data_IF_743814050620
#
_entry.id   IF_743814050620
#
_cell.length_a   1.000
_cell.length_b   1.000
_cell.length_c   1.000
_cell.angle_alpha   90.00
_cell.angle_beta   90.00
_cell.angle_gamma   90.00
#
_symmetry.space_group_name_H-M   'P 1'
#
loop_
_entity.id
_entity.type
_entity.pdbx_description
1 polymer ?
#
# COMPACT_ATOMS: atom_id res chain seq x y z
N UNK A 1 -2.91 13.18 10.55
CA UNK A 1 -2.14 11.93 11.68
C UNK A 1 -1.56 12.97 12.67
N UNK A 2 -0.51 12.18 13.51
CA UNK A 2 0.18 12.74 14.29
C UNK A 2 1.67 12.98 14.29
N UNK A 3 1.94 12.72 12.34
CA UNK A 3 3.51 12.67 12.42
C UNK A 3 3.35 13.25 11.20
N UNK A 4 4.53 14.29 10.71
CA UNK A 4 4.42 14.75 9.33
C UNK A 4 5.53 14.50 9.01
N UNK A 5 5.69 13.06 8.23
CA UNK A 5 6.52 12.89 7.56
C UNK A 5 6.64 12.79 6.54
N UNK A 6 7.81 13.39 5.51
CA UNK A 6 8.43 14.16 4.55
C UNK A 6 8.04 13.70 3.07
N UNK A 7 8.00 11.88 3.12
CA UNK A 7 7.67 11.24 2.27
C UNK A 7 5.78 11.27 1.82
N UNK A 8 5.18 11.69 2.79
CA UNK A 8 3.79 11.46 2.70
C UNK A 8 3.02 12.16 1.70
N UNK A 9 2.50 10.97 1.49
CA UNK A 9 1.31 11.16 -0.14
C UNK A 9 0.16 12.23 0.33
N UNK A 10 0.00 12.45 1.83
CA UNK A 10 -1.22 12.80 2.48
C UNK A 10 -1.03 14.35 2.87
N UNK A 11 -2.12 15.26 2.20
CA UNK A 11 -2.21 16.20 2.14
C UNK A 11 -2.58 16.71 3.73
N UNK A 12 -1.55 17.79 4.36
CA UNK A 12 -1.23 17.85 5.63
C UNK A 12 -2.39 18.74 5.80
N UNK A 13 -2.75 19.78 5.62
CA UNK A 13 -3.41 20.67 5.40
C UNK A 13 -4.79 21.00 5.97
N UNK A 14 -5.71 19.81 5.63
CA UNK A 14 -6.96 20.00 5.22
C UNK A 14 -6.82 18.22 6.20
N UNK A 15 -7.71 18.77 7.04
CA UNK A 15 -8.52 17.30 8.43
C UNK A 15 -9.86 17.26 8.13
N UNK A 16 -9.69 16.14 7.54
CA UNK A 16 -11.22 15.49 7.30
C UNK A 16 -11.45 13.88 7.93
N UNK A 17 -12.54 13.53 8.40
CA UNK A 17 -12.46 12.30 8.92
C UNK A 17 -14.26 12.12 8.32
N UNK A 18 -13.85 10.60 8.23
CA UNK A 18 -15.38 10.02 7.90
C UNK A 18 -16.03 9.49 8.85
N UNK A 19 -17.46 9.80 8.87
CA UNK A 19 -18.14 10.02 10.04
C UNK A 19 -18.75 8.09 10.24
N UNK A 20 -19.35 7.66 11.21
CA UNK A 20 -19.79 6.50 11.33
C UNK A 20 -21.31 6.49 10.65
N UNK A 21 -21.55 6.97 10.56
CA UNK A 21 -22.78 7.76 9.07
C UNK A 21 -22.86 6.96 7.95
N UNK A 22 -21.41 7.23 7.38
CA UNK A 22 -20.57 7.41 6.35
C UNK A 22 -19.89 5.77 5.73
N UNK A 23 -19.82 5.27 7.24
CA UNK A 23 -19.21 3.99 7.13
C UNK A 23 -20.74 3.13 6.79
N UNK A 24 -21.51 3.46 7.34
CA UNK A 24 -22.82 2.36 7.99
C UNK A 24 -23.68 2.54 6.53
N UNK A 25 -23.54 3.83 5.86
CA UNK A 25 -24.22 4.57 4.48
C UNK A 25 -23.83 3.85 3.47
N UNK A 26 -22.16 3.35 3.40
CA UNK A 26 -21.49 2.51 2.24
C UNK A 26 -22.19 0.70 2.90
N UNK A 27 -21.54 -0.05 4.25
CA UNK A 27 -21.69 -1.12 4.20
C UNK A 27 -23.40 -1.39 4.19
N UNK A 28 -24.29 -0.73 4.39
CA UNK A 28 -25.56 -1.16 4.24
C UNK A 28 -26.08 -1.46 3.16
N UNK A 29 -25.50 -0.64 1.95
CA UNK A 29 -25.98 -0.84 0.88
C UNK A 29 -24.63 -1.78 -0.36
N UNK A 30 -23.49 -1.91 -0.07
CA UNK A 30 -22.97 -2.85 -0.68
C UNK A 30 -22.63 -3.89 0.18
N UNK A 31 -21.99 -5.55 -0.51
CA UNK A 31 -21.32 -6.36 0.06
C UNK A 31 -19.78 -6.10 0.14
N UNK A 32 -19.67 -5.95 1.65
CA UNK A 32 -18.16 -5.17 2.01
C UNK A 32 -17.33 -6.62 2.16
N UNK A 33 -16.56 -7.45 2.05
CA UNK A 33 -15.50 -8.44 2.68
C UNK A 33 -14.73 -7.98 3.32
N UNK A 34 -13.95 -6.65 3.14
CA UNK A 34 -12.94 -6.23 3.63
C UNK A 34 -12.67 -5.07 3.68
N UNK A 35 -12.00 -4.02 4.71
CA UNK A 35 -11.71 -2.78 4.97
C UNK A 35 -10.51 -3.02 5.61
N UNK A 36 -10.15 -1.41 4.98
CA UNK A 36 -8.47 -1.18 5.52
C UNK A 36 -8.54 0.11 6.03
N UNK A 37 -8.03 -0.03 7.06
CA UNK A 37 -7.99 1.26 7.78
C UNK A 37 -6.69 1.82 7.58
N UNK A 38 -6.33 3.01 6.45
CA UNK A 38 -4.90 3.59 6.42
C UNK A 38 -5.30 5.00 5.61
N UNK A 39 -4.40 5.76 5.39
CA UNK A 39 -4.37 7.27 5.47
C UNK A 39 -4.49 7.88 6.64
N UNK A 40 -3.69 8.99 7.08
CA UNK A 40 -3.33 9.70 8.27
C UNK A 40 -2.71 8.66 9.43
N UNK A 41 -3.59 8.47 10.18
CA UNK A 41 -3.69 7.89 11.57
C UNK A 41 -4.71 7.57 12.26
N UNK A 42 -5.47 6.49 12.52
CA UNK A 42 -6.93 6.52 12.35
C UNK A 42 -7.82 6.81 13.79
N UNK A 43 -6.63 6.07 14.86
CA UNK A 43 -6.94 6.36 16.13
C UNK A 43 -7.12 7.96 16.64
N UNK A 44 -6.86 8.93 15.31
CA UNK A 44 -7.28 10.50 15.65
C UNK A 44 -8.76 10.34 15.25
N UNK A 45 -9.56 9.57 14.15
CA UNK A 45 -10.53 9.57 13.81
C UNK A 45 -11.41 10.19 15.22
N UNK A 46 -12.21 11.44 15.47
CA UNK A 46 -13.50 10.65 16.90
C UNK A 46 -14.23 9.71 17.19
N UNK A 47 -14.64 9.39 15.40
CA UNK A 47 -15.80 7.77 15.51
C UNK A 47 -15.05 6.80 15.41
N UNK A 48 -13.75 6.69 15.33
CA UNK A 48 -12.77 5.41 15.52
C UNK A 48 -13.04 4.22 16.28
N UNK A 49 -13.62 4.43 17.41
CA UNK A 49 -14.31 3.11 18.58
C UNK A 49 -15.52 2.53 17.89
N UNK A 50 -16.34 3.71 17.65
CA UNK A 50 -17.54 3.48 17.01
C UNK A 50 -17.41 2.89 15.80
N UNK A 51 -16.60 3.27 14.77
CA UNK A 51 -16.79 2.26 13.95
C UNK A 51 -15.85 0.83 13.66
N UNK A 52 -14.96 1.22 14.42
CA UNK A 52 -14.39 -0.06 14.27
C UNK A 52 -15.34 -1.20 15.18
N UNK A 53 -16.10 -0.78 16.14
CA UNK A 53 -17.31 -1.26 16.58
C UNK A 53 -17.99 -2.53 15.79
N UNK A 54 -18.54 -0.67 14.72
CA UNK A 54 -19.97 -1.44 13.56
C UNK A 54 -19.22 -2.52 12.55
N UNK A 55 -17.94 -2.27 12.03
CA UNK A 55 -17.29 -3.00 11.37
C UNK A 55 -17.31 -4.48 11.97
N UNK A 56 -16.48 -4.62 12.97
CA UNK A 56 -16.65 -6.00 13.77
C UNK A 56 -18.02 -6.81 13.95
N UNK A 57 -18.98 -5.75 14.49
CA UNK A 57 -20.16 -7.13 14.57
C UNK A 57 -20.56 -7.39 13.06
N UNK A 58 -20.38 -6.53 11.88
CA UNK A 58 -20.70 -6.64 10.61
C UNK A 58 -19.85 -8.22 10.47
N UNK A 59 -19.04 -8.45 11.09
CA UNK A 59 -18.21 -9.51 10.77
C UNK A 59 -16.82 -9.27 9.09
N UNK A 60 -16.69 -7.85 8.98
CA UNK A 60 -15.92 -7.71 7.84
C UNK A 60 -14.92 -7.80 8.46
N UNK A 61 -14.13 -8.31 7.41
CA UNK A 61 -12.36 -8.43 7.68
C UNK A 61 -11.60 -6.79 7.92
N UNK A 62 -10.87 -6.68 8.80
CA UNK A 62 -10.25 -5.36 9.29
C UNK A 62 -8.22 -5.22 9.06
N UNK A 63 -8.14 -4.31 8.15
CA UNK A 63 -6.54 -4.03 8.38
C UNK A 63 -6.38 -2.82 8.76
N UNK A 64 -4.82 -2.98 9.75
CA UNK A 64 -4.72 -1.20 9.66
C UNK A 64 -3.56 -1.14 9.42
N UNK A 65 -3.22 0.04 8.56
CA UNK A 65 -1.84 0.79 8.26
C UNK A 65 -1.38 2.01 9.41
N UNK A 66 -0.64 1.39 10.76
CA UNK A 66 -0.20 2.66 11.38
C UNK A 66 1.27 2.96 11.82
N UNK A 67 1.38 4.15 12.07
CA UNK A 67 2.64 4.57 12.29
C UNK A 67 2.84 4.18 14.04
N UNK A 68 1.96 3.32 14.98
CA UNK A 68 2.25 2.63 16.06
C UNK A 68 1.15 3.48 17.00
N UNK A 69 0.78 5.08 16.85
CA UNK A 69 -0.06 5.91 17.99
C UNK A 69 -1.23 5.27 17.46
N UNK A 70 -1.87 5.04 16.68
CA UNK A 70 -3.94 4.21 16.82
C UNK A 70 -3.62 3.33 17.92
N UNK A 71 -2.40 1.90 17.71
CA UNK A 71 -2.06 0.53 18.77
C UNK A 71 -2.00 1.44 20.12
N UNK A 72 -1.68 2.40 20.48
CA UNK A 72 -1.30 2.62 21.71
C UNK A 72 -2.64 3.34 22.55
N UNK A 73 -3.25 3.52 21.67
CA UNK A 73 -4.91 3.90 22.50
C UNK A 73 -5.55 3.30 22.70
N UNK A 74 -5.98 1.85 21.52
CA UNK A 74 -7.00 0.76 21.57
C UNK A 74 -6.70 -0.16 22.46
N UNK A 75 -7.78 -0.18 23.09
CA UNK A 75 -7.72 -1.39 24.18
C UNK A 75 -7.19 -2.96 23.60
N UNK A 76 -7.08 -3.82 24.18
CA UNK A 76 -6.80 -5.26 23.68
C UNK A 76 -7.54 -6.11 23.31
N UNK A 77 -8.67 -5.71 23.29
CA UNK A 77 -10.22 -6.22 23.14
C UNK A 77 -10.45 -6.18 21.85
N UNK A 78 -10.11 -4.54 21.55
CA UNK A 78 -11.04 -4.20 19.80
C UNK A 78 -9.45 -4.04 19.17
N UNK A 79 -8.07 -4.24 19.66
CA UNK A 79 -6.99 -4.55 18.75
C UNK A 79 -7.25 -6.30 18.08
N UNK A 80 -7.99 -6.91 18.68
CA UNK A 80 -8.47 -8.68 18.09
C UNK A 80 -9.05 -7.66 16.87
N UNK A 81 -9.95 -7.15 16.63
CA UNK A 81 -10.89 -7.36 16.10
C UNK A 81 -10.10 -6.87 14.83
N UNK A 82 -8.19 -6.59 14.58
CA UNK A 82 -7.79 -6.95 13.07
C UNK A 82 -7.10 -7.94 12.94
N UNK A 83 -7.59 -8.14 11.41
CA UNK A 83 -6.74 -8.98 10.72
C UNK A 83 -5.38 -9.70 10.44
N UNK A 84 -5.16 -8.16 10.19
CA UNK A 84 -3.50 -8.13 9.49
C UNK A 84 -3.29 -6.22 10.41
N UNK A 85 -2.06 -6.10 11.07
CA UNK A 85 -1.85 -4.85 11.31
C UNK A 85 -0.63 -4.49 10.15
N UNK A 86 -0.40 -3.18 9.78
CA UNK A 86 0.91 -2.97 9.13
C UNK A 86 1.71 -2.06 9.55
N UNK A 87 2.61 -1.71 10.09
CA UNK A 87 3.39 -0.99 10.88
C UNK A 87 4.60 -0.37 9.98
N UNK A 88 4.63 0.76 9.85
CA UNK A 88 5.61 1.89 9.26
C UNK A 88 6.73 1.97 9.44
N UNK A 89 7.33 1.28 8.76
CA UNK A 89 8.81 1.20 8.99
C UNK A 89 9.83 1.16 7.43
N UNK A 90 10.65 2.62 7.91
CA UNK A 90 11.20 2.86 6.44
C UNK A 90 12.60 2.35 6.42
N UNK A 91 13.26 2.41 7.23
CA UNK A 91 14.53 2.28 7.90
C UNK A 91 15.18 0.88 9.21
N UNK A 92 16.13 0.02 9.17
CA UNK A 92 15.83 -0.66 9.54
C UNK A 92 17.13 -0.46 10.95
N UNK A 93 16.90 1.09 11.80
CA UNK A 93 17.45 1.47 13.08
C UNK A 93 16.82 2.34 13.27
N UNK A 94 16.43 2.28 14.71
CA UNK A 94 16.08 3.54 15.67
C UNK A 94 16.52 5.46 15.13
N UNK A 95 17.78 5.54 14.85
CA UNK A 95 18.37 6.59 14.58
C UNK A 95 17.84 7.37 13.16
N UNK A 96 18.13 6.54 12.05
CA UNK A 96 17.46 6.54 11.04
C UNK A 96 15.55 6.80 10.59
N UNK A 97 15.20 5.82 11.55
CA UNK A 97 13.87 6.12 11.31
C UNK A 97 12.99 7.29 11.83
N UNK A 98 13.79 7.38 13.79
CA UNK A 98 13.41 8.43 14.51
C UNK A 98 13.67 9.95 13.86
N UNK A 99 14.95 10.32 12.70
CA UNK A 99 14.99 11.31 12.37
C UNK A 99 14.21 11.38 10.77
N UNK A 100 13.92 10.27 10.67
CA UNK A 100 12.91 10.76 8.95
C UNK A 100 11.09 10.76 9.48
N UNK A 101 11.11 9.55 10.67
CA UNK A 101 9.41 9.87 10.76
C UNK A 101 9.11 10.54 12.05
N UNK A 102 9.98 10.79 13.22
CA UNK A 102 9.81 11.60 14.11
C UNK A 102 10.49 11.15 15.20
N UNK A 103 10.55 11.74 16.11
CA UNK A 103 11.47 11.44 17.62
C UNK A 103 10.86 10.46 18.08
N UNK A 104 11.13 9.05 18.60
CA UNK A 104 10.30 8.06 19.33
C UNK A 104 9.46 6.92 18.44
N UNK A 105 9.58 7.52 16.88
CA UNK A 105 8.52 6.46 16.12
C UNK A 105 8.90 5.05 16.17
N UNK A 106 10.43 4.51 16.35
CA UNK A 106 10.72 3.74 16.32
C UNK A 106 10.24 2.86 17.55
N UNK A 107 9.96 3.57 18.62
CA UNK A 107 10.09 3.13 19.50
C UNK A 107 8.48 2.39 19.65
N UNK A 108 7.73 3.09 19.62
CA UNK A 108 6.06 3.38 19.76
C UNK A 108 5.67 1.87 18.69
N UNK A 109 6.60 2.12 17.61
CA UNK A 109 6.18 0.88 16.32
C UNK A 109 6.67 -0.91 16.86
N UNK A 110 7.80 -0.30 17.98
CA UNK A 110 8.67 -1.85 18.07
C UNK A 110 7.20 -2.18 19.40
N UNK A 111 6.97 -1.29 20.65
CA UNK A 111 6.06 -1.70 21.37
C UNK A 111 4.98 -2.42 20.82
N UNK A 112 4.43 -1.56 19.62
CA UNK A 112 3.19 -2.04 19.17
C UNK A 112 3.10 -3.49 18.45
N UNK A 113 4.47 -3.95 17.53
CA UNK A 113 4.40 -5.00 17.04
C UNK A 113 4.69 -6.15 18.11
N UNK A 114 4.87 -5.84 18.63
CA UNK A 114 5.60 -7.00 20.25
C UNK A 114 4.09 -7.02 21.08
N UNK A 115 3.06 -6.28 21.24
CA UNK A 115 1.59 -6.06 21.86
C UNK A 115 0.64 -6.79 20.88
N UNK A 116 0.82 -6.45 19.79
CA UNK A 116 -0.28 -7.20 18.47
C UNK A 116 0.59 -8.81 18.23
N UNK A 117 2.05 -9.37 18.44
CA UNK A 117 2.53 -10.48 18.82
C UNK A 117 1.25 -11.18 19.93
N UNK A 118 2.12 -10.63 21.15
CA UNK A 118 1.39 -11.12 22.59
C UNK A 118 0.02 -11.17 22.29
N UNK A 119 -0.89 -10.97 21.43
CA UNK A 119 -2.40 -11.40 21.66
C UNK A 119 -2.60 -11.50 20.44
N UNK A 120 -1.82 -12.10 19.54
CA UNK A 120 -1.98 -13.47 18.41
C UNK A 120 -2.03 -12.65 16.93
N UNK A 121 -2.44 -11.20 17.00
CA UNK A 121 -2.50 -10.12 15.64
C UNK A 121 -1.85 -10.72 14.71
N UNK A 122 -2.01 -10.90 13.57
CA UNK A 122 -0.65 -11.35 12.77
C UNK A 122 -0.11 -9.53 12.03
N UNK A 123 1.03 -9.54 12.00
CA UNK A 123 1.69 -8.66 12.09
C UNK A 123 2.64 -8.39 10.57
N UNK A 124 2.28 -7.21 10.01
CA UNK A 124 3.21 -6.81 8.66
C UNK A 124 3.87 -5.31 8.85
N UNK A 125 5.32 -5.23 8.16
CA UNK A 125 6.11 -4.27 8.47
C UNK A 125 5.67 -3.91 7.08
N UNK A 126 5.68 -2.36 6.91
CA UNK A 126 5.68 -1.71 5.58
C UNK A 126 6.68 -0.72 5.33
N UNK A 127 7.66 -1.04 4.06
CA UNK A 127 8.28 0.28 4.34
C UNK A 127 8.04 0.91 1.90
N UNK A 128 8.52 2.36 2.55
CA UNK A 128 7.78 2.57 0.97
C UNK A 128 9.71 2.89 0.75
N UNK A 129 9.79 2.21 -1.00
CA UNK A 129 11.27 2.17 -1.15
C UNK A 129 11.43 3.73 -1.66
N UNK A 130 12.17 4.24 -1.61
CA UNK A 130 13.03 5.44 -1.80
C UNK A 130 14.26 5.69 -1.94
N UNK A 131 14.85 6.95 -2.61
CA UNK A 131 16.50 6.77 -3.14
C UNK A 131 17.07 6.57 -1.57
N UNK A 132 16.65 6.81 -0.70
CA UNK A 132 17.24 7.36 0.74
C UNK A 132 17.05 5.55 1.33
N UNK A 133 16.48 4.87 1.01
CA UNK A 133 16.70 3.14 1.87
C UNK A 133 16.43 2.43 0.94
N UNK A 134 16.46 2.30 -0.64
CA UNK A 134 16.74 1.01 -1.46
C UNK A 134 18.11 0.13 -0.96
N UNK A 135 19.15 0.56 -0.56
CA UNK A 135 19.74 -0.41 0.01
C UNK A 135 19.39 -1.09 1.18
N UNK A 136 18.18 -0.40 2.00
CA UNK A 136 18.15 -0.98 3.56
C UNK A 136 17.29 -2.29 3.34
N UNK A 137 16.34 -2.75 1.85
CA UNK A 137 15.31 -3.39 2.11
C UNK A 137 15.34 -4.61 2.60
N UNK A 138 16.45 -5.60 2.57
CA UNK A 138 17.09 -7.00 2.70
C UNK A 138 16.82 -6.21 4.15
N UNK A 139 17.83 -5.44 4.98
CA UNK A 139 17.94 -5.08 6.38
C UNK A 139 16.28 -5.25 6.90
N UNK A 140 14.96 -4.65 6.25
CA UNK A 140 14.26 -4.51 6.92
C UNK A 140 13.45 -5.57 6.34
N UNK A 141 13.38 -6.31 6.05
CA UNK A 141 12.80 -7.90 5.74
C UNK A 141 13.84 -8.57 6.32
N UNK A 142 14.92 -8.87 7.07
CA UNK A 142 15.40 -9.08 8.15
C UNK A 142 14.96 -9.11 9.24
N UNK A 143 14.69 -7.62 9.55
CA UNK A 143 13.82 -7.26 10.73
C UNK A 143 12.62 -7.50 11.04
N UNK A 144 11.81 -7.38 10.05
CA UNK A 144 10.46 -8.48 9.83
C UNK A 144 10.19 -9.97 10.31
N UNK A 145 11.47 -10.46 9.58
CA UNK A 145 11.53 -12.01 10.27
C UNK A 145 12.13 -12.12 11.02
N UNK A 146 12.81 -11.22 12.35
CA UNK A 146 12.66 -11.70 13.58
C UNK A 146 11.69 -11.14 14.79
N UNK A 147 10.81 -10.67 13.85
CA UNK A 147 9.38 -11.23 14.45
C UNK A 147 8.17 -11.76 13.98
N UNK A 148 8.49 -12.71 13.19
CA UNK A 148 7.96 -13.55 12.78
C UNK A 148 6.96 -12.87 11.45
N UNK A 149 7.16 -11.63 11.16
CA UNK A 149 6.09 -10.78 10.10
C UNK A 149 6.71 -10.77 9.11
N UNK A 150 5.93 -10.66 8.21
CA UNK A 150 5.70 -10.24 6.55
C UNK A 150 6.15 -9.15 6.16
N UNK A 151 7.09 -8.60 5.19
CA UNK A 151 7.36 -7.60 4.46
C UNK A 151 6.97 -7.47 3.62
N UNK A 152 6.39 -6.01 3.92
CA UNK A 152 5.62 -4.93 2.41
C UNK A 152 6.70 -3.71 1.83
N UNK A 153 6.46 -3.89 0.09
CA UNK A 153 7.05 -2.90 -0.37
C UNK A 153 5.93 -1.99 -1.33
N UNK A 154 6.14 -0.55 -1.13
CA UNK A 154 5.19 -0.05 -1.96
C UNK A 154 6.60 1.28 -2.58
N UNK A 155 5.71 1.58 -3.64
CA UNK A 155 7.32 2.14 -4.58
C UNK A 155 6.64 3.89 -4.27
N UNK A 156 7.93 4.87 -3.69
CA UNK A 156 7.10 6.28 -3.67
C UNK A 156 6.89 6.26 -4.43
N UNK A 157 5.80 7.65 -4.41
CA UNK A 157 5.23 8.02 -6.14
C UNK A 157 4.71 9.56 -5.30
N UNK A 158 6.13 10.48 -5.99
CA UNK A 158 6.30 11.74 -6.27
C UNK A 158 4.68 12.56 -6.60
N UNK A 159 3.97 12.76 -5.28
CA UNK A 159 2.63 13.18 -5.28
C UNK A 159 3.09 14.91 -4.45
N UNK A 160 4.13 15.10 -4.53
CA UNK A 160 4.53 16.24 -3.72
C UNK A 160 6.00 17.04 -3.92
N UNK A 161 6.35 15.75 -3.91
CA UNK A 161 8.56 16.14 -4.33
C UNK A 161 8.73 15.01 -5.26
N UNK A 162 9.44 15.19 -6.03
CA UNK A 162 10.57 14.16 -6.59
C UNK A 162 11.57 13.75 -5.79
N UNK A 163 11.77 13.93 -4.35
CA UNK A 163 12.87 14.11 -3.98
C UNK A 163 13.43 12.88 -3.76
N UNK A 164 12.76 12.11 -3.24
CA UNK A 164 12.55 10.89 -2.75
C UNK A 164 12.39 9.47 -3.66
N UNK A 165 12.45 9.85 -4.79
CA UNK A 165 12.10 9.37 -6.03
C UNK A 165 13.54 8.33 -6.32
N UNK A 166 13.34 7.47 -6.14
CA UNK A 166 14.59 6.04 -6.68
C UNK A 166 14.59 6.44 -8.22
N UNK A 167 15.89 6.40 -8.96
CA UNK A 167 16.03 6.27 -9.89
C UNK A 167 16.11 5.02 -10.92
N UNK A 168 16.42 4.85 -12.27
CA UNK A 168 15.99 3.23 -12.15
C UNK A 168 17.28 2.46 -11.82
N UNK A 169 18.14 2.46 -11.37
CA UNK A 169 19.21 1.64 -11.10
C UNK A 169 18.78 1.25 -9.53
N UNK A 170 18.31 2.42 -8.81
CA UNK A 170 17.89 2.25 -7.75
C UNK A 170 16.76 0.77 -7.44
N UNK A 171 15.90 1.84 -8.52
CA UNK A 171 15.14 0.72 -8.42
C UNK A 171 14.84 -0.51 -8.50
N UNK A 172 15.68 -1.15 -9.66
CA UNK A 172 16.00 -2.44 -10.02
C UNK A 172 16.94 -2.95 -8.70
N UNK A 173 17.69 -2.27 -8.40
CA UNK A 173 18.98 -3.02 -7.48
C UNK A 173 17.98 -3.50 -6.48
N UNK A 174 17.28 -2.33 -5.47
CA UNK A 174 15.88 -2.39 -4.38
C UNK A 174 15.22 -3.64 -4.33
N UNK A 175 15.01 -4.43 -5.44
CA UNK A 175 13.80 -5.68 -5.71
C UNK A 175 15.04 -6.72 -5.70
N UNK A 176 16.44 -6.77 -6.35
CA UNK A 176 17.41 -7.33 -6.76
C UNK A 176 17.69 -8.02 -5.48
N UNK A 177 17.67 -7.33 -4.40
CA UNK A 177 18.89 -7.05 -3.06
C UNK A 177 17.65 -7.77 -1.87
N UNK A 178 16.56 -7.28 -2.30
CA UNK A 178 15.17 -7.62 -1.44
C UNK A 178 15.32 -9.41 -1.87
N UNK A 179 15.13 -9.83 -3.06
CA UNK A 179 14.65 -11.12 -2.95
C UNK A 179 16.15 -11.74 -3.43
N UNK A 180 16.93 -11.72 -3.09
CA UNK A 180 18.35 -12.45 -2.58
C UNK A 180 18.32 -12.62 -1.13
N UNK A 181 17.74 -11.62 -0.03
CA UNK A 181 17.21 -12.34 1.16
C UNK A 181 15.64 -12.45 1.69
N UNK A 182 14.90 -12.82 0.71
CA UNK A 182 13.58 -13.53 1.05
C UNK A 182 13.00 -14.26 0.09
N UNK A 183 11.84 -14.58 0.51
CA UNK A 183 10.78 -15.50 -0.15
C UNK A 183 9.72 -14.72 -0.58
N UNK A 184 8.89 -14.47 -2.07
CA UNK A 184 7.95 -13.83 -2.08
C UNK A 184 6.72 -14.40 -2.31
N UNK A 185 5.72 -13.85 -1.36
CA UNK A 185 4.91 -13.88 -1.30
C UNK A 185 3.45 -13.59 -1.90
N UNK A 186 3.68 -11.90 -1.95
CA UNK A 186 2.83 -11.62 -3.87
C UNK A 186 3.64 -10.22 -4.20
N UNK A 187 3.27 -10.31 -5.30
CA UNK A 187 3.67 -9.20 -6.00
C UNK A 187 2.78 -8.50 -6.82
N UNK A 188 2.42 -7.31 -7.14
CA UNK A 188 1.33 -6.68 -7.77
C UNK A 188 2.08 -5.47 -7.99
N UNK A 189 3.03 -4.86 -7.52
CA UNK A 189 4.06 -4.04 -8.45
C UNK A 189 4.16 -4.44 -10.35
N UNK A 190 3.71 -3.39 -11.00
CA UNK A 190 3.33 -4.03 -12.46
C UNK A 190 5.01 -4.41 -12.85
N UNK A 191 5.59 -3.93 -12.99
CA UNK A 191 7.33 -4.37 -13.84
C UNK A 191 7.52 -5.17 -12.47
N UNK A 192 7.51 -5.08 -11.38
CA UNK A 192 8.61 -6.07 -10.73
C UNK A 192 7.55 -7.43 -11.09
N UNK A 193 6.30 -7.74 -11.41
CA UNK A 193 5.90 -8.91 -11.18
C UNK A 193 6.17 -9.43 -12.57
N UNK A 194 5.84 -8.47 -13.59
CA UNK A 194 6.37 -8.72 -14.93
C UNK A 194 7.64 -9.56 -15.21
N UNK A 195 8.52 -8.45 -14.69
CA UNK A 195 10.31 -9.12 -14.46
C UNK A 195 10.63 -10.56 -14.01
N UNK A 196 10.00 -10.73 -13.07
CA UNK A 196 10.13 -12.05 -12.00
C UNK A 196 9.33 -13.17 -12.99
N UNK A 197 8.80 -13.03 -13.78
CA UNK A 197 8.00 -14.29 -14.37
C UNK A 197 7.99 -15.33 -13.81
N UNK A 198 7.44 -15.36 -12.06
CA UNK A 198 6.53 -16.54 -11.64
C UNK A 198 5.29 -16.55 -11.70
N UNK A 199 4.69 -17.75 -11.83
CA UNK A 199 3.15 -18.21 -12.67
C UNK A 199 2.60 -18.00 -11.03
N UNK A 200 1.13 -17.54 -11.41
CA UNK A 200 -0.39 -17.12 -10.39
C UNK A 200 -0.05 -15.87 -10.24
N UNK A 201 1.00 -14.74 -10.54
CA UNK A 201 1.34 -13.70 -9.76
C UNK A 201 0.70 -12.57 -11.26
N UNK A 202 -0.52 -12.74 -11.20
CA UNK A 202 -1.48 -11.97 -12.50
C UNK A 202 -1.83 -10.35 -11.82
N UNK A 203 -1.82 -9.45 -12.91
CA UNK A 203 -2.45 -8.41 -12.68
C UNK A 203 -2.24 -7.00 -12.11
N UNK A 204 -2.52 -6.21 -12.37
CA UNK A 204 -2.57 -4.88 -11.10
C UNK A 204 -3.81 -4.89 -10.63
N UNK A 205 -3.52 -3.91 -9.66
CA UNK A 205 -4.84 -3.98 -8.63
C UNK A 205 -5.50 -2.95 -9.10
N UNK A 206 -4.71 -2.15 -9.97
CA UNK A 206 -5.78 -1.00 -10.31
C UNK A 206 -7.28 -0.75 -10.56
N UNK A 207 -8.07 -0.05 -9.79
CA UNK A 207 -9.40 0.14 -10.35
C UNK A 207 -10.37 -0.93 -10.48
N UNK A 208 -9.89 -2.01 -9.81
CA UNK A 208 -11.04 -3.52 -10.46
C UNK A 208 -11.62 -4.12 -9.63
N UNK A 209 -11.27 -4.33 -8.13
CA UNK A 209 -11.54 -5.27 -7.10
C UNK A 209 -11.49 -3.90 -5.75
N UNK A 210 -11.12 -3.22 -5.94
CA UNK A 210 -11.00 -2.10 -4.46
C UNK A 210 -10.63 -1.17 -4.96
N UNK A 211 -11.38 0.28 -4.40
CA UNK A 211 -11.23 1.43 -3.88
C UNK A 211 -10.93 2.25 -3.15
N UNK A 212 -10.74 3.43 -2.81
CA UNK A 212 -10.26 3.97 -1.79
C UNK A 212 -11.52 4.99 -1.66
N UNK A 213 -11.91 5.66 -0.10
CA UNK A 213 -12.56 6.41 -0.19
C UNK A 213 -12.33 6.97 0.68
N UNK A 214 -11.81 8.57 0.46
CA UNK A 214 -11.05 9.57 0.47
C UNK A 214 -11.66 9.77 2.08
N UNK A 215 -10.59 10.85 3.37
CA UNK A 215 -11.60 11.12 4.58
C UNK A 215 -12.98 12.45 4.18
N UNK A 216 -13.27 13.06 3.19
CA UNK A 216 -13.78 14.10 2.79
C UNK A 216 -14.66 12.82 1.79
N UNK A 217 -14.75 11.54 1.57
CA UNK A 217 -15.87 10.65 0.77
C UNK A 217 -15.91 10.51 0.07
N UNK A 218 -14.60 10.94 -1.29
CA UNK A 218 -14.22 11.05 -2.22
C UNK A 218 -13.71 9.87 -2.56
N UNK A 219 -13.76 9.27 -3.81
CA UNK A 219 -13.44 7.85 -4.42
C UNK A 219 -11.87 7.91 -5.18
N UNK A 220 -11.17 7.32 -5.24
CA UNK A 220 -10.15 6.79 -5.66
C UNK A 220 -10.01 5.59 -6.07
N UNK A 221 -9.43 5.46 -6.93
CA UNK A 221 -9.19 4.35 -8.32
C UNK A 221 -7.56 3.75 -7.01
N UNK A 222 -6.67 4.30 -6.62
CA UNK A 222 -5.66 4.33 -6.09
C UNK A 222 -5.26 5.43 -5.43
N UNK A 223 -4.67 5.46 -3.74
CA UNK A 223 -4.09 6.23 -3.19
C UNK A 223 -2.99 7.31 -3.74
N UNK A 224 -2.18 7.14 -5.11
CA UNK A 224 -2.03 7.82 -5.95
C UNK A 224 -2.91 8.36 -6.97
N UNK A 225 -3.91 8.27 -7.32
CA UNK A 225 -4.25 8.62 -8.30
C UNK A 225 -5.36 9.77 -8.13
N UNK A 226 -4.89 11.39 -8.78
CA UNK A 226 -5.71 12.34 -8.37
C UNK A 226 -7.27 11.94 -7.81
N UNK A 227 -8.23 13.01 -7.04
CA UNK A 227 -9.50 12.49 -6.69
C UNK A 227 -10.58 12.49 -7.60
N UNK A 228 -11.36 11.95 -7.38
CA UNK A 228 -12.11 12.17 -8.34
C UNK A 228 -13.48 13.11 -7.87
N UNK A 229 -14.68 13.14 -8.26
CA UNK A 229 -15.77 14.05 -8.21
C UNK A 229 -16.57 13.11 -8.18
N UNK A 230 -16.12 12.27 -7.93
CA UNK A 230 -17.43 10.72 -7.30
C UNK A 230 -17.64 10.76 -6.20
N UNK A 231 -18.67 10.41 -5.32
CA UNK A 231 -18.78 10.65 -3.68
C UNK A 231 -19.21 9.05 -3.67
N UNK A 232 -19.61 9.14 -2.22
CA UNK A 232 -20.31 7.67 -1.38
C UNK A 232 -21.49 7.76 -2.16
N UNK A 233 -22.14 8.79 -2.26
CA UNK A 233 -23.77 8.59 -2.83
C UNK A 233 -23.51 8.09 -4.04
N UNK A 234 -22.36 8.65 -5.29
CA UNK A 234 -22.19 8.25 -6.54
C UNK A 234 -22.28 6.25 -6.21
N UNK A 235 -21.25 5.83 -5.20
CA UNK A 235 -20.70 4.63 -4.95
C UNK A 235 -21.99 3.76 -4.60
N UNK A 236 -23.09 4.22 -4.11
CA UNK A 236 -24.28 3.66 -3.35
C UNK A 236 -24.77 3.49 -4.63
N UNK A 237 -25.48 4.02 -5.78
CA UNK A 237 -26.49 4.28 -6.90
C UNK A 237 -25.66 3.26 -8.07
N UNK A 238 -24.38 3.86 -8.04
CA UNK A 238 -24.07 2.77 -8.89
C UNK A 238 -23.30 1.30 -8.53
N UNK A 239 -22.71 0.92 -7.68
CA UNK A 239 -22.90 -0.17 -6.72
C UNK A 239 -21.51 -0.48 -7.48
N UNK A 240 -21.23 -1.96 -7.83
CA UNK A 240 -19.52 -2.42 -8.57
C UNK A 240 -19.61 -1.45 -10.07
N UNK A 241 -21.02 -0.73 -10.97
CA UNK A 241 -20.48 -0.82 -11.81
C UNK A 241 -20.21 0.85 -12.21
N UNK A 242 -19.43 1.71 -10.34
CA UNK A 242 -19.12 2.42 -10.84
C UNK A 242 -17.30 2.68 -11.14
N UNK A 243 -16.77 0.95 -11.08
CA UNK A 243 -15.88 0.33 -11.31
C UNK A 243 -15.58 0.99 -13.16
N UNK A 244 -16.64 0.83 -13.62
CA UNK A 244 -17.18 0.93 -15.46
C UNK A 244 -16.54 2.48 -15.69
N UNK A 245 -17.05 3.38 -14.86
CA UNK A 245 -16.93 4.62 -14.90
C UNK A 245 -15.60 4.93 -15.51
N UNK A 246 -15.07 6.55 -16.35
CA UNK A 246 -14.49 6.68 -17.07
C UNK A 246 -13.52 7.15 -16.25
N UNK A 247 -13.23 7.84 -15.30
CA UNK A 247 -12.16 7.80 -13.62
C UNK A 247 -11.39 6.83 -13.61
N UNK A 248 -12.72 5.64 -13.52
CA UNK A 248 -11.80 4.15 -13.20
C UNK A 248 -10.67 3.51 -13.91
N UNK A 249 -11.50 3.37 -15.34
CA UNK A 249 -10.93 2.99 -16.49
C UNK A 249 -9.63 3.67 -17.04
N UNK A 250 -9.30 4.91 -17.12
CA UNK A 250 -8.30 6.16 -17.12
C UNK A 250 -6.74 4.86 -16.15
N UNK A 251 -7.47 4.39 -15.24
CA UNK A 251 -6.13 3.06 -14.49
C UNK A 251 -5.37 2.31 -15.06
N UNK A 252 -6.53 1.93 -16.29
CA UNK A 252 -6.36 0.65 -17.09
C UNK A 252 -5.64 1.08 -18.42
N UNK A 253 -5.30 2.12 -18.97
CA UNK A 253 -4.54 2.98 -19.85
C UNK A 253 -3.93 2.73 -20.24
N UNK A 254 -3.49 1.70 -21.49
CA UNK A 254 -1.78 1.42 -21.91
C UNK A 254 -1.48 2.39 -22.89
N UNK A 255 -0.33 2.64 -23.07
CA UNK A 255 0.71 3.49 -23.58
C UNK A 255 1.05 2.95 -24.94
N UNK A 256 0.97 3.63 -26.10
CA UNK A 256 0.80 3.27 -27.47
C UNK A 256 2.11 2.34 -27.42
N UNK A 257 3.41 2.82 -27.21
CA UNK A 257 4.47 2.13 -27.12
C UNK A 257 4.35 0.48 -26.67
N UNK A 258 3.83 0.04 -25.53
CA UNK A 258 3.23 -0.83 -25.17
C UNK A 258 2.40 -1.96 -25.75
N UNK A 259 1.58 -1.45 -26.89
CA UNK A 259 0.75 -2.06 -27.48
C UNK A 259 1.06 -3.54 -27.93
N UNK A 260 2.14 -3.47 -28.79
CA UNK A 260 2.98 -4.85 -29.29
C UNK A 260 4.08 -5.00 -28.73
N UNK A 261 4.11 -4.83 -27.23
CA UNK A 261 4.93 -5.45 -26.43
C UNK A 261 4.52 -7.19 -25.74
N UNK A 262 5.15 -7.75 -25.41
CA UNK A 262 5.01 -9.31 -25.38
C UNK A 262 4.59 -9.44 -23.72
N UNK A 263 5.01 -8.35 -23.29
CA UNK A 263 4.50 -8.45 -21.74
C UNK A 263 3.50 -7.70 -21.70
N UNK A 264 2.63 -6.36 -22.51
CA UNK A 264 1.50 -6.23 -22.13
C UNK A 264 0.92 -6.29 -21.08
N UNK A 265 0.20 -7.87 -21.17
CA UNK A 265 -0.95 -8.45 -20.89
C UNK A 265 -0.38 -8.38 -19.11
N UNK A 266 0.58 -8.56 -18.77
CA UNK A 266 0.97 -8.49 -17.47
C UNK A 266 1.08 -7.31 -16.96
N UNK A 267 1.51 -6.32 -17.93
CA UNK A 267 2.41 -5.10 -17.05
C UNK A 267 1.59 -3.86 -17.14
N UNK A 268 0.43 -3.66 -18.75
CA UNK A 268 -0.19 -2.30 -18.90
C UNK A 268 0.56 -1.18 -19.11
N UNK A 269 1.74 -1.62 -19.17
CA UNK A 269 2.78 -0.29 -19.46
C UNK A 269 3.24 -0.06 -18.00
N UNK A 270 3.35 -0.51 -17.15
CA UNK A 270 4.04 -0.06 -15.68
C UNK A 270 2.38 0.76 -15.00
N UNK A 271 3.22 1.05 -13.93
CA UNK A 271 2.15 2.13 -12.79
C UNK A 271 1.08 3.43 -13.49
N UNK A 272 0.02 3.27 -13.72
CA UNK A 272 -0.81 4.22 -14.25
C UNK A 272 -0.09 5.70 -14.15
N UNK A 273 -0.67 5.32 -12.13
CA UNK A 273 -0.30 6.75 -11.17
C UNK A 273 0.85 7.58 -11.18
N UNK A 274 2.04 6.59 -11.21
CA UNK A 274 3.45 6.90 -11.14
C UNK A 274 3.76 7.53 -12.93
N UNK A 275 2.98 7.04 -13.99
CA UNK A 275 3.27 7.91 -15.19
C UNK A 275 2.65 9.04 -15.12
N UNK A 276 1.21 9.27 -14.66
CA UNK A 276 0.48 10.20 -14.52
C UNK A 276 0.89 11.44 -13.68
N UNK A 277 1.43 10.98 -12.44
CA UNK A 277 2.05 11.94 -11.79
C UNK A 277 3.18 12.80 -12.14
N UNK A 278 4.40 11.85 -12.98
CA UNK A 278 5.59 12.66 -13.51
C UNK A 278 5.02 13.75 -14.99
N UNK A 279 3.41 13.66 -15.02
CA UNK A 279 3.24 14.23 -16.48
C UNK A 279 3.29 13.63 -17.98
N UNK A 280 3.87 11.82 -17.56
CA UNK A 280 3.80 10.94 -18.94
C UNK A 280 3.11 9.88 -19.11
N UNK A 281 1.82 10.26 -18.70
CA UNK A 281 0.32 9.10 -18.76
C UNK A 281 0.61 8.64 -19.83
N UNK A 282 1.29 8.82 -21.05
CA UNK A 282 0.56 7.95 -22.25
C UNK A 282 2.74 7.51 -23.10
N UNK A 283 3.23 7.92 -21.87
CA UNK A 283 4.58 7.23 -22.19
C UNK A 283 4.68 5.82 -20.87
N UNK A 284 5.54 4.23 -21.37
CA UNK A 284 5.47 3.84 -20.63
C UNK A 284 6.37 4.09 -19.34
N UNK A 285 6.06 3.51 -18.13
CA UNK A 285 6.64 3.61 -16.50
C UNK A 285 8.32 3.72 -16.98
N UNK A 286 8.61 5.26 -16.06
CA UNK A 286 9.98 5.33 -16.45
C UNK A 286 11.36 4.22 -15.54
N UNK A 287 10.30 3.36 -15.15
CA UNK A 287 11.66 2.18 -14.57
C UNK A 287 11.17 0.83 -15.74
N UNK A 288 10.89 0.93 -17.02
CA UNK A 288 10.62 -0.28 -17.83
C UNK A 288 12.20 -0.38 -18.41
N UNK A 289 12.48 -1.50 -18.46
CA UNK A 289 13.43 -1.91 -19.06
C UNK A 289 13.73 -2.05 -20.09
N UNK A 290 12.54 -2.32 -21.09
CA UNK A 290 12.39 -2.10 -22.40
C UNK A 290 12.18 -0.90 -23.06
N UNK A 291 11.73 0.15 -22.12
CA UNK A 291 11.74 1.55 -22.54
C UNK A 291 13.08 1.93 -22.34
N UNK A 292 13.56 1.90 -21.40
CA UNK A 292 14.96 2.45 -21.41
C UNK A 292 16.58 1.41 -22.00
N UNK A 293 15.94 0.12 -22.91
CA UNK A 293 16.72 -0.25 -23.43
C UNK A 293 17.48 -0.74 -22.85
N UNK A 294 17.68 -1.05 -21.57
CA UNK A 294 18.25 -1.92 -20.51
C UNK A 294 17.73 -3.18 -20.18
N UNK A 295 18.58 -4.57 -20.04
CA UNK A 295 18.26 -5.81 -19.58
C UNK A 295 18.31 -5.91 -17.87
N UNK A 296 17.39 -6.65 -17.39
CA UNK A 296 17.13 -6.43 -16.00
C UNK A 296 17.26 -8.63 -15.67
N UNK A 297 17.44 -9.07 -15.10
CA UNK A 297 17.37 -9.91 -14.50
C UNK A 297 16.90 -10.50 -12.86
N UNK A 298 15.64 -10.29 -12.76
CA UNK A 298 15.05 -11.16 -11.08
C UNK A 298 14.98 -11.94 -11.45
N UNK A 299 15.52 -12.27 -9.85
CA UNK A 299 15.40 -14.06 -9.62
C UNK A 299 15.04 -13.81 -8.30
N UNK A 300 13.67 -15.04 -7.58
CA UNK A 300 13.23 -14.81 -6.88
C UNK A 300 12.36 -16.40 -6.42
N UNK A 301 12.37 -16.32 -4.81
CA UNK A 301 11.66 -18.03 -4.72
C UNK A 301 10.11 -17.69 -3.86
N UNK A 302 8.82 -18.71 -4.36
CA UNK A 302 7.98 -18.21 -4.02
C UNK A 302 7.65 -18.80 -2.75
N UNK A 303 7.35 -17.97 -1.95
CA UNK A 303 6.83 -18.61 -0.65
C UNK A 303 5.53 -19.18 -0.66
N UNK A 304 5.74 -20.70 -0.43
CA UNK A 304 5.00 -21.16 0.30
C UNK A 304 3.36 -20.30 1.29
N UNK A 305 4.19 -19.51 2.19
CA UNK A 305 3.38 -19.23 2.62
C UNK A 305 2.20 -18.68 2.71
N UNK A 306 0.79 -18.76 3.50
CA UNK A 306 -0.73 -18.13 3.23
C UNK A 306 -0.20 -16.46 3.26
N UNK A 307 -0.84 -15.98 1.95
CA UNK A 307 -0.81 -14.61 1.53
C UNK A 307 -2.18 -13.38 2.91
N UNK A 308 -0.96 -12.39 3.42
CA UNK A 308 -1.88 -12.04 4.32
C UNK A 308 -2.81 -11.08 3.14
N UNK A 309 -4.23 -10.95 4.36
CA UNK A 309 -5.53 -10.13 3.76
C UNK A 309 -4.99 -8.69 3.05
N UNK A 310 -5.33 -8.63 1.93
CA UNK A 310 -5.44 -7.83 0.88
C UNK A 310 -6.82 -6.60 1.31
N UNK A 311 -6.31 -5.43 1.80
CA UNK A 311 -6.95 -4.50 1.73
C UNK A 311 -6.57 -3.33 1.04
N UNK A 312 -7.84 -2.51 -0.07
CA UNK A 312 -6.75 -1.58 -0.46
C UNK A 312 -6.75 -1.38 -1.74
N UNK A 313 -6.18 -0.12 -2.63
CA UNK A 313 -6.15 -0.43 -3.91
C UNK A 313 -4.09 0.25 -3.97
N UNK A 314 -3.51 -0.10 -3.41
CA UNK A 314 -2.03 0.05 -3.59
C UNK A 314 -1.07 -1.23 -4.19
N UNK A 315 -0.55 -1.09 -5.17
CA UNK A 315 0.57 -1.88 -5.90
C UNK A 315 1.83 -1.93 -4.58
N UNK A 316 1.91 -3.33 -4.30
CA UNK A 316 2.76 -3.93 -3.04
C UNK A 316 3.50 -4.98 -3.51
N UNK A 317 5.18 -5.39 -2.94
CA UNK A 317 5.32 -6.59 -2.86
C UNK A 317 5.65 -6.86 -1.91
N UNK A 318 5.12 -8.59 -1.24
CA UNK A 318 5.06 -8.92 -0.15
C UNK A 318 6.08 -10.01 -0.05
N UNK A 319 6.71 -10.16 0.75
CA UNK A 319 7.55 -10.58 1.02
C UNK A 319 7.99 -11.63 2.47
N UNK A 320 8.51 -12.59 2.40
CA UNK A 320 9.16 -13.03 3.81
C UNK A 320 10.34 -13.23 4.30
N UNK A 321 10.95 -12.41 4.94
CA UNK A 321 12.66 -12.80 5.22
C UNK A 321 13.39 -14.38 6.13
N UNK A 322 14.00 -14.43 5.17
CA UNK A 322 14.78 -15.96 5.31
C UNK A 322 15.92 -15.61 6.18
#
# INVERSE_FOLDING_TARGET
CNLHCAHCYREQDHIHNLTLVDIQKVCENLEISSIGFGTGENGLNPAYFDILDYLHNRKIKLTLASNGYTLSITPDEMLKYFDDVEFSVDFPDQARQDKFRGDGNWKTVMEGIERCRALGIRVSILAVLMNLNYKDLGNIAGLAASFGSDFRVNVYQPMYTEEFSPNFEQYWEAFKTLFDYSEIISVTEPLVNTFLNLNGLNGTPCGGHSMRITPDGKLKACVYWPESNLSIDDLIEKKETIVESPFFKQTLFTPKFCLDCEHVGNCGGGCAARRKLRGRFEEPDEYCPIYQGKAIQLKGHQSSAAKPLRTGSLCTTIVRGV
#
